data_IF_643335474588
#
_entry.id   IF_643335474588
#
_cell.length_a   1.000
_cell.length_b   1.000
_cell.length_c   1.000
_cell.angle_alpha   90.00
_cell.angle_beta   90.00
_cell.angle_gamma   90.00
#
_symmetry.space_group_name_H-M   'P 1'
#
loop_
_entity.id
_entity.type
_entity.pdbx_description
1 polymer ?
#
# COMPACT_ATOMS: atom_id res chain seq x y z
N UNK A 1 -14.57 6.36 12.13
CA UNK A 1 -13.30 6.14 11.53
C UNK A 1 -13.73 6.72 10.24
N UNK A 2 -12.74 7.45 9.45
CA UNK A 2 -13.47 7.96 8.00
C UNK A 2 -12.35 7.22 7.30
N UNK A 3 -12.85 6.13 6.27
CA UNK A 3 -11.65 5.34 5.53
C UNK A 3 -12.06 5.09 4.27
N UNK A 4 -11.55 5.64 2.94
CA UNK A 4 -12.01 4.93 1.73
C UNK A 4 -11.57 3.03 1.45
N UNK A 5 -11.95 2.03 0.89
CA UNK A 5 -11.43 0.82 0.92
C UNK A 5 -10.66 1.29 -0.51
N UNK A 6 -9.71 1.10 -0.74
CA UNK A 6 -8.98 1.25 -2.52
C UNK A 6 -8.74 -0.63 -2.78
N UNK A 7 -8.11 -0.99 -1.90
CA UNK A 7 -7.85 -2.57 -2.47
C UNK A 7 -8.41 -3.54 -1.64
N UNK A 8 -9.09 -4.55 -1.61
CA UNK A 8 -9.33 -5.72 -1.21
C UNK A 8 -8.61 -7.16 -1.95
N UNK A 9 -7.79 -7.68 -1.92
CA UNK A 9 -7.31 -8.60 -2.75
C UNK A 9 -7.07 -9.73 -1.64
N UNK A 10 -7.45 -10.81 -1.56
CA UNK A 10 -7.59 -12.33 -1.54
C UNK A 10 -7.24 -13.62 -1.92
N UNK A 11 -6.25 -13.93 -1.65
CA UNK A 11 -5.62 -15.36 -2.33
C UNK A 11 -5.27 -16.58 -1.36
N UNK A 12 -5.74 -18.21 -2.17
CA UNK A 12 -5.43 -18.66 -1.18
C UNK A 12 -4.78 -19.80 -2.76
N UNK A 13 -3.85 -20.47 -1.71
CA UNK A 13 -2.76 -21.16 -2.47
C UNK A 13 -3.21 -22.54 -2.91
N UNK A 14 -2.50 -23.65 -3.59
CA UNK A 14 -2.87 -25.22 -3.43
C UNK A 14 -2.19 -25.78 -2.42
N UNK A 15 -1.79 -25.39 -0.98
CA UNK A 15 -1.27 -26.11 -0.07
C UNK A 15 -2.53 -25.39 0.97
N UNK A 16 -3.41 -24.74 0.67
CA UNK A 16 -4.31 -23.23 1.62
C UNK A 16 -3.63 -22.52 2.65
N UNK A 17 -2.69 -22.30 2.22
CA UNK A 17 -2.02 -20.91 2.73
C UNK A 17 -2.78 -19.69 2.15
N UNK A 18 -3.02 -18.86 3.36
CA UNK A 18 -4.01 -17.54 2.79
C UNK A 18 -3.05 -16.61 2.80
N UNK A 19 -3.06 -15.43 1.51
CA UNK A 19 -2.50 -14.09 1.48
C UNK A 19 -4.24 -13.49 1.81
N UNK A 20 -3.87 -11.75 1.99
CA UNK A 20 -4.82 -11.34 2.09
C UNK A 20 -3.92 -9.48 2.11
N UNK A 21 -3.96 -8.89 1.06
CA UNK A 21 -4.31 -7.50 0.84
C UNK A 21 -5.40 -6.43 1.08
N UNK A 22 -4.85 -5.36 2.02
CA UNK A 22 -6.56 -4.50 2.34
C UNK A 22 -5.81 -3.53 2.50
N UNK A 23 -6.05 -2.12 1.53
CA UNK A 23 -5.33 -1.08 1.83
C UNK A 23 -6.70 -0.03 1.59
N UNK A 24 -6.35 1.04 2.73
CA UNK A 24 -7.40 1.86 3.01
C UNK A 24 -6.99 3.27 2.86
N UNK A 25 -7.33 4.15 2.38
CA UNK A 25 -7.09 5.34 2.20
C UNK A 25 -7.58 6.54 3.51
N UNK A 26 -7.15 7.02 4.57
CA UNK A 26 -7.21 8.10 5.14
C UNK A 26 -7.41 9.98 4.70
N UNK A 27 -8.66 10.62 5.16
CA UNK A 27 -8.59 11.44 4.49
C UNK A 27 -7.46 12.89 4.48
N UNK A 28 -6.75 12.38 5.63
CA UNK A 28 -5.56 13.33 6.26
C UNK A 28 -4.40 11.85 6.06
N UNK A 29 -3.18 12.91 6.06
CA UNK A 29 -2.09 11.92 6.21
C UNK A 29 -1.70 11.61 7.58
N UNK A 30 -1.47 10.66 8.28
CA UNK A 30 -1.10 10.38 9.40
C UNK A 30 0.12 11.09 10.56
N UNK A 31 -0.60 11.61 11.05
CA UNK A 31 1.30 12.48 11.68
C UNK A 31 1.99 11.21 12.22
N UNK A 32 2.95 11.45 11.77
CA UNK A 32 3.52 12.73 11.69
C UNK A 32 4.24 13.02 10.40
N UNK A 33 3.66 12.00 9.65
CA UNK A 33 3.57 12.05 8.10
C UNK A 33 3.46 13.25 6.79
N UNK A 34 3.61 14.17 6.68
CA UNK A 34 2.99 15.16 6.13
C UNK A 34 2.47 14.62 4.08
N UNK A 35 3.15 13.49 4.00
CA UNK A 35 3.13 12.55 2.85
C UNK A 35 1.85 12.18 2.16
N UNK A 36 0.78 13.16 1.95
CA UNK A 36 -0.30 12.92 0.93
C UNK A 36 0.00 11.37 0.20
N UNK A 37 -0.89 10.60 0.47
CA UNK A 37 -1.58 9.30 -0.62
C UNK A 37 -1.87 9.76 -1.75
N UNK A 38 -1.30 9.77 -2.99
CA UNK A 38 -1.94 10.08 -4.41
C UNK A 38 -2.61 9.11 -5.27
N UNK A 39 -2.45 7.49 -4.68
CA UNK A 39 -3.10 6.52 -5.34
C UNK A 39 -1.86 5.30 -5.47
N UNK A 40 -2.44 4.20 -5.98
CA UNK A 40 -1.44 3.17 -6.07
C UNK A 40 -0.37 2.69 -7.17
N UNK A 41 -0.39 3.95 -8.09
CA UNK A 41 0.58 4.26 -9.28
C UNK A 41 2.19 4.59 -8.71
N UNK A 42 1.30 6.08 -7.72
CA UNK A 42 2.59 6.55 -7.58
C UNK A 42 3.48 6.09 -6.26
N UNK A 43 2.81 4.64 -5.33
CA UNK A 43 3.23 4.32 -4.27
C UNK A 43 4.29 3.43 -4.75
N UNK A 44 3.75 2.34 -5.95
CA UNK A 44 4.61 1.82 -6.60
C UNK A 44 5.88 2.29 -7.38
N UNK A 45 5.73 3.67 -7.65
CA UNK A 45 6.91 4.14 -8.29
C UNK A 45 7.88 4.72 -7.04
N UNK A 46 7.61 5.10 -6.02
CA UNK A 46 8.01 5.51 -4.82
C UNK A 46 8.99 4.07 -4.14
N UNK A 47 8.09 3.24 -4.09
CA UNK A 47 8.32 1.86 -3.46
C UNK A 47 9.51 1.39 -4.73
N UNK A 48 9.78 1.53 -5.76
CA UNK A 48 10.41 0.96 -6.58
C UNK A 48 11.49 1.77 -6.40
N UNK A 49 11.65 3.47 -6.44
CA UNK A 49 12.95 4.32 -6.26
C UNK A 49 13.58 3.63 -5.19
N UNK A 50 12.95 3.82 -3.89
CA UNK A 50 13.51 3.61 -2.66
C UNK A 50 14.47 2.03 -2.68
N UNK A 51 13.40 0.55 -3.25
CA UNK A 51 14.41 -0.20 -3.51
C UNK A 51 15.71 -0.20 -4.55
N UNK A 52 16.05 0.40 -5.64
CA UNK A 52 16.89 0.80 -6.01
C UNK A 52 18.19 1.32 -5.60
N UNK A 53 17.46 2.53 -4.46
CA UNK A 53 18.34 2.95 -3.92
C UNK A 53 19.23 2.46 -2.93
N UNK A 54 18.64 1.53 -2.43
CA UNK A 54 19.24 0.55 -1.44
C UNK A 54 20.07 -0.71 -2.37
N UNK A 55 19.75 -0.63 -3.69
CA UNK A 55 20.73 -1.73 -4.29
C UNK A 55 22.34 -1.02 -4.72
N UNK A 56 22.28 0.27 -4.52
CA UNK A 56 23.54 0.83 -5.23
C UNK A 56 24.93 0.73 -4.24
#
# INVERSE_FOLDING_TARGET
MNATLILSEKSVDAEGGIMQIVIWKVPQPVPPTSHEFRGVAQLLEDFVAEVTKWRT
#
